data_IF_423665701057
#
_entry.id   IF_423665701057
#
_cell.length_a   1.000
_cell.length_b   1.000
_cell.length_c   1.000
_cell.angle_alpha   90.00
_cell.angle_beta   90.00
_cell.angle_gamma   90.00
#
_symmetry.space_group_name_H-M   'P 1'
#
loop_
_entity.id
_entity.type
_entity.pdbx_description
1 polymer ?
#
# COMPACT_ATOMS: atom_id res chain seq x y z
N UNK A 1 23.41 2.01 -5.22
CA UNK A 1 22.24 1.50 -4.38
C UNK A 1 22.86 0.72 -3.44
N UNK A 2 21.92 0.53 -2.06
CA UNK A 2 22.12 -0.42 -0.85
C UNK A 2 21.65 -1.65 -1.98
N UNK A 3 22.33 -2.85 -1.10
CA UNK A 3 21.97 -4.05 -1.21
C UNK A 3 20.78 -4.79 -0.25
N UNK A 4 20.34 -3.81 0.17
CA UNK A 4 19.14 -4.53 1.45
C UNK A 4 17.42 -4.75 0.65
N UNK A 5 17.82 -5.82 1.34
CA UNK A 5 15.99 -6.23 1.33
C UNK A 5 14.99 -5.66 2.72
N UNK A 6 14.19 -4.46 1.61
CA UNK A 6 13.15 -3.89 2.55
C UNK A 6 12.29 -4.82 3.34
N UNK A 7 11.90 -5.03 4.64
CA UNK A 7 11.02 -5.94 5.15
C UNK A 7 9.95 -4.65 5.33
N UNK A 8 9.40 -4.30 4.24
CA UNK A 8 8.03 -3.57 4.30
C UNK A 8 6.82 -4.03 4.51
N UNK A 9 6.68 -4.23 5.88
CA UNK A 9 4.79 -4.41 6.32
C UNK A 9 4.47 -3.88 7.65
N UNK A 10 3.58 -4.27 8.09
CA UNK A 10 2.96 -3.54 9.28
C UNK A 10 2.95 -4.24 10.96
N UNK A 11 4.05 -4.89 10.87
CA UNK A 11 4.29 -6.19 12.33
C UNK A 11 4.90 -4.71 13.30
N UNK A 12 5.23 -3.45 13.25
CA UNK A 12 5.56 -2.76 14.65
C UNK A 12 3.83 -1.93 14.45
N UNK A 13 2.58 -2.12 14.35
CA UNK A 13 1.44 -1.83 14.48
C UNK A 13 1.01 -2.63 15.80
N UNK A 14 0.54 -1.50 16.85
CA UNK A 14 -0.30 -2.10 17.93
C UNK A 14 -1.82 -2.97 17.27
N UNK A 15 -2.14 -2.26 16.11
CA UNK A 15 -3.52 -2.71 15.80
C UNK A 15 -3.58 -4.26 15.30
N UNK A 16 -2.45 -4.54 14.87
CA UNK A 16 -1.72 -5.71 14.21
C UNK A 16 -1.93 -7.06 15.53
N UNK A 17 -1.67 -6.62 16.80
CA UNK A 17 -1.98 -7.35 17.71
C UNK A 17 -3.19 -7.55 18.72
N UNK A 18 -4.19 -6.40 18.59
CA UNK A 18 -5.40 -6.56 18.64
C UNK A 18 -6.25 -7.55 17.66
N UNK A 19 -5.74 -7.47 16.68
CA UNK A 19 -7.00 -8.03 15.57
C UNK A 19 -6.82 -9.46 15.94
N UNK A 20 -5.26 -10.37 15.56
CA UNK A 20 -4.73 -11.23 15.86
C UNK A 20 -5.78 -11.84 17.44
N UNK A 21 -5.66 -10.81 18.83
CA UNK A 21 -6.43 -11.18 19.92
C UNK A 21 -7.28 -11.20 19.56
N UNK A 22 -8.50 -10.69 18.83
CA UNK A 22 -10.07 -10.61 18.24
C UNK A 22 -9.90 -12.04 17.55
N UNK A 23 -9.50 -12.69 16.67
CA UNK A 23 -9.92 -13.78 15.98
C UNK A 23 -8.70 -15.15 16.15
N UNK A 24 -7.87 -15.18 16.42
CA UNK A 24 -6.79 -15.96 16.33
C UNK A 24 -7.54 -17.27 17.57
N UNK A 25 -8.25 -17.62 17.52
CA UNK A 25 -9.19 -18.79 18.48
C UNK A 25 -10.24 -19.17 17.42
N UNK A 26 -11.13 -18.37 16.58
CA UNK A 26 -12.27 -18.26 16.40
C UNK A 26 -11.94 -19.35 14.67
N UNK A 27 -12.76 -20.00 14.84
CA UNK A 27 -12.41 -20.91 12.98
C UNK A 27 -13.76 -20.89 12.94
N UNK A 28 -13.88 -20.59 11.89
CA UNK A 28 -15.45 -20.27 10.96
C UNK A 28 -16.15 -21.92 10.80
N UNK A 29 -15.39 -22.96 10.59
CA UNK A 29 -15.72 -24.22 10.49
C UNK A 29 -16.09 -25.03 11.54
N UNK A 30 -15.75 -24.06 12.90
CA UNK A 30 -15.88 -25.13 13.68
C UNK A 30 -17.13 -24.75 14.32
N UNK A 31 -18.06 -24.26 13.54
CA UNK A 31 -19.36 -23.11 14.06
C UNK A 31 -20.62 -23.81 12.45
N UNK A 32 -21.76 -23.99 12.81
CA UNK A 32 -22.61 -24.55 12.07
C UNK A 32 -23.25 -23.39 11.27
N UNK A 33 -22.38 -22.56 10.67
CA UNK A 33 -23.19 -21.03 10.11
C UNK A 33 -23.13 -21.71 8.94
N UNK A 34 -24.82 -21.83 7.96
CA UNK A 34 -24.91 -21.91 6.87
C UNK A 34 -24.50 -20.21 6.13
N UNK A 35 -24.84 -19.59 6.54
CA UNK A 35 -24.76 -18.40 5.51
C UNK A 35 -23.81 -16.99 6.70
N UNK A 36 -23.39 -15.94 5.57
CA UNK A 36 -22.99 -14.85 6.39
C UNK A 36 -23.78 -14.34 7.09
N UNK A 37 -25.28 -14.11 6.90
CA UNK A 37 -26.14 -13.16 7.34
C UNK A 37 -26.62 -13.98 9.11
N UNK A 38 -25.87 -15.25 8.91
CA UNK A 38 -26.37 -16.06 10.17
C UNK A 38 -25.14 -16.11 11.31
N UNK A 39 -24.12 -16.38 10.76
CA UNK A 39 -23.02 -15.83 11.44
C UNK A 39 -22.85 -14.19 11.88
N UNK A 40 -22.93 -13.17 11.06
CA UNK A 40 -23.66 -12.05 11.48
C UNK A 40 -24.26 -11.56 12.45
N UNK A 41 -25.51 -12.31 12.17
CA UNK A 41 -26.23 -12.20 13.26
C UNK A 41 -26.13 -12.75 14.72
N UNK A 42 -25.38 -14.15 14.71
CA UNK A 42 -25.28 -14.85 15.83
C UNK A 42 -23.81 -14.25 16.70
N UNK A 43 -22.55 -13.94 16.08
CA UNK A 43 -21.25 -13.31 16.22
C UNK A 43 -21.10 -11.96 15.33
N UNK A 44 -21.83 -10.82 15.41
CA UNK A 44 -21.37 -9.78 14.92
C UNK A 44 -20.17 -8.92 14.98
N UNK A 45 -19.64 -9.08 16.48
CA UNK A 45 -18.24 -8.81 16.90
C UNK A 45 -17.09 -9.32 15.75
N UNK A 46 -17.59 -10.65 15.70
CA UNK A 46 -16.04 -11.62 15.23
C UNK A 46 -16.60 -10.95 13.37
N UNK A 47 -17.96 -11.17 13.05
CA UNK A 47 -18.27 -10.80 11.45
C UNK A 47 -17.01 -9.07 10.95
N UNK A 48 -17.22 -8.33 12.34
CA UNK A 48 -16.91 -7.10 12.09
C UNK A 48 -14.80 -7.06 12.23
N UNK A 49 -14.36 -7.93 12.85
CA UNK A 49 -12.58 -8.25 12.99
C UNK A 49 -12.67 -9.02 11.72
N UNK A 50 -13.41 -10.19 10.95
CA UNK A 50 -13.33 -10.65 10.53
C UNK A 50 -13.00 -9.58 8.92
N UNK A 51 -14.31 -9.11 8.54
CA UNK A 51 -14.11 -7.77 7.62
C UNK A 51 -12.39 -6.86 7.74
N UNK A 52 -13.04 -6.53 9.19
CA UNK A 52 -11.72 -5.51 9.48
C UNK A 52 -10.15 -6.09 9.04
N UNK A 53 -10.09 -7.73 9.26
CA UNK A 53 -8.84 -8.51 9.17
C UNK A 53 -8.73 -8.47 6.95
N UNK A 54 -9.78 -8.76 6.78
CA UNK A 54 -9.37 -8.93 5.33
C UNK A 54 -8.50 -7.04 4.56
N UNK A 55 -9.47 -5.83 5.26
CA UNK A 55 -8.79 -4.95 4.87
C UNK A 55 -7.71 -4.65 5.82
N UNK A 56 -7.13 -4.77 6.59
CA UNK A 56 -5.73 -4.92 7.05
C UNK A 56 -4.75 -5.58 6.30
N UNK A 57 -5.29 -6.84 6.12
CA UNK A 57 -4.23 -7.87 5.28
C UNK A 57 -4.13 -7.24 3.64
N UNK A 58 -5.48 -7.20 3.30
CA UNK A 58 -5.19 -6.12 1.97
C UNK A 58 -3.80 -5.04 1.61
N UNK A 59 -4.11 -4.16 3.17
CA UNK A 59 -3.44 -3.13 3.04
C UNK A 59 -1.78 -3.07 3.29
N UNK A 60 -1.50 -4.19 4.39
CA UNK A 60 -0.32 -4.92 4.37
C UNK A 60 0.40 -5.39 3.16
N UNK A 61 -0.26 -6.21 2.81
CA UNK A 61 0.37 -6.89 1.55
C UNK A 61 0.62 -5.72 0.07
N UNK A 62 0.22 -4.87 0.40
CA UNK A 62 0.35 -3.26 -0.71
C UNK A 62 2.16 -3.00 -0.43
N UNK A 63 1.97 -3.13 1.19
CA UNK A 63 3.76 -2.97 1.22
C UNK A 63 4.81 -4.19 0.48
N UNK A 64 4.21 -5.57 1.14
CA UNK A 64 5.00 -6.62 0.26
C UNK A 64 5.04 -6.51 -0.94
N UNK A 65 3.81 -6.01 -1.41
CA UNK A 65 4.22 -5.96 -3.25
C UNK A 65 5.17 -4.66 -3.40
N UNK A 66 5.22 -3.93 -3.14
CA UNK A 66 5.94 -2.64 -2.90
C UNK A 66 7.43 -2.83 -3.01
N UNK A 67 8.30 -4.49 -2.33
CA UNK A 67 9.49 -4.80 -2.07
C UNK A 67 10.04 -5.13 -3.18
N UNK A 68 9.04 -5.75 -4.49
CA UNK A 68 9.72 -5.90 -5.96
C UNK A 68 10.11 -4.64 -6.52
N UNK A 69 9.67 -3.31 -6.21
CA UNK A 69 10.34 -2.25 -7.22
C UNK A 69 12.02 -1.66 -6.67
N UNK A 70 12.51 -1.88 -5.71
CA UNK A 70 14.07 -2.13 -5.24
C UNK A 70 14.46 -3.42 -5.99
N UNK A 71 13.83 -4.50 -6.16
CA UNK A 71 14.53 -5.67 -6.43
C UNK A 71 14.94 -5.48 -8.83
N UNK A 72 13.86 -4.91 -8.99
CA UNK A 72 13.72 -4.29 -10.19
C UNK A 72 14.71 -3.66 -10.69
N UNK A 73 14.95 -2.53 -9.80
CA UNK A 73 15.98 -1.41 -10.16
C UNK A 73 17.05 -1.97 -9.78
N UNK A 74 17.53 -3.32 -8.95
CA UNK A 74 18.63 -3.92 -8.64
C UNK A 74 19.63 -5.32 -10.05
N UNK A 75 18.17 -5.08 -10.89
CA UNK A 75 18.67 -5.57 -12.00
C UNK A 75 20.00 -5.60 -12.53
N UNK A 76 21.11 -5.75 -12.90
CA UNK A 76 22.36 -5.45 -13.55
C UNK A 76 22.32 -5.52 -15.15
N UNK A 77 21.99 -6.94 -14.95
CA UNK A 77 22.10 -7.44 -16.80
C UNK A 77 20.92 -7.04 -17.35
N UNK A 78 21.27 -5.85 -18.27
CA UNK A 78 20.49 -4.90 -19.35
C UNK A 78 20.99 -5.02 -20.63
N UNK A 79 20.29 -5.09 -21.65
CA UNK A 79 19.36 -5.47 -21.50
C UNK A 79 18.35 -7.26 -21.68
N UNK A 80 17.05 -7.22 -20.94
CA UNK A 80 16.94 -8.38 -20.59
C UNK A 80 16.55 -9.44 -21.64
N UNK A 81 17.23 -10.51 -21.47
CA UNK A 81 16.50 -11.32 -23.19
C UNK A 81 14.92 -12.04 -22.71
N UNK A 82 14.61 -12.23 -24.03
CA UNK A 82 13.13 -12.54 -23.79
C UNK A 82 12.71 -12.94 -25.45
N UNK A 83 11.90 -13.91 -25.23
CA UNK A 83 11.69 -14.68 -26.32
C UNK A 83 10.92 -14.14 -27.72
N UNK A 84 10.49 -13.17 -27.74
CA UNK A 84 9.65 -12.28 -28.17
C UNK A 84 10.72 -10.72 -28.80
N UNK A 85 11.07 -10.04 -27.84
CA UNK A 85 11.83 -9.02 -27.78
C UNK A 85 12.50 -8.34 -26.36
N UNK A 86 13.76 -7.95 -26.79
CA UNK A 86 14.93 -7.76 -25.62
C UNK A 86 14.32 -6.47 -24.44
N UNK A 87 14.04 -6.62 -23.38
CA UNK A 87 13.61 -5.49 -22.86
C UNK A 87 14.52 -4.76 -22.44
N UNK A 88 14.98 -2.98 -23.26
CA UNK A 88 15.96 -2.44 -23.48
C UNK A 88 15.97 -1.43 -21.99
N UNK A 89 16.86 -0.80 -22.08
CA UNK A 89 17.08 0.07 -20.11
C UNK A 89 16.21 0.87 -20.23
N UNK A 90 15.19 1.66 -20.80
CA UNK A 90 13.97 2.53 -21.06
C UNK A 90 13.31 1.60 -21.50
N UNK A 91 12.75 0.33 -21.81
CA UNK A 91 11.29 0.05 -21.11
C UNK A 91 11.47 -0.46 -19.75
N UNK A 92 12.86 -0.76 -19.79
CA UNK A 92 12.70 -1.49 -18.07
C UNK A 92 12.28 -0.30 -17.28
N UNK A 93 13.16 1.09 -17.08
CA UNK A 93 12.94 1.88 -16.13
C UNK A 93 11.42 2.40 -16.59
N UNK A 94 10.24 3.00 -17.65
CA UNK A 94 9.59 2.97 -17.71
C UNK A 94 8.27 1.90 -16.49
N UNK A 95 8.59 1.04 -16.86
CA UNK A 95 7.80 -0.82 -16.25
C UNK A 95 7.78 -0.29 -15.19
N UNK A 96 9.16 -0.17 -14.71
CA UNK A 96 9.22 0.38 -12.88
C UNK A 96 8.11 1.23 -12.67
N UNK A 97 8.76 2.63 -12.88
CA UNK A 97 7.98 3.91 -13.08
C UNK A 97 6.54 3.22 -12.76
N UNK A 98 5.87 2.97 -13.70
CA UNK A 98 4.16 2.51 -13.64
C UNK A 98 3.97 1.61 -12.93
N UNK A 99 4.60 0.37 -12.83
CA UNK A 99 4.40 -0.02 -11.59
C UNK A 99 4.11 0.59 -10.37
N UNK A 100 4.99 1.45 -10.24
CA UNK A 100 5.54 2.15 -8.84
C UNK A 100 4.12 3.02 -8.56
N UNK A 101 4.14 3.63 -9.86
CA UNK A 101 2.63 4.91 -9.47
C UNK A 101 1.35 3.45 -9.65
N UNK A 102 1.29 2.54 -9.86
CA UNK A 102 -0.27 1.79 -9.77
C UNK A 102 -0.50 1.42 -8.16
N UNK A 103 1.19 1.11 -7.67
CA UNK A 103 1.04 0.39 -6.31
C UNK A 103 0.91 1.50 -5.35
N UNK A 104 1.31 2.80 -5.72
CA UNK A 104 1.00 3.91 -4.73
C UNK A 104 -0.28 4.77 -4.77
N UNK A 105 -0.98 3.83 -5.85
CA UNK A 105 -2.25 4.86 -5.85
C UNK A 105 -3.21 3.70 -5.08
N UNK A 106 -2.77 2.43 -5.47
CA UNK A 106 -3.41 1.23 -4.62
C UNK A 106 -3.34 1.17 -3.20
N UNK A 107 -2.41 1.32 -2.72
CA UNK A 107 -2.26 1.94 -1.35
C UNK A 107 -2.70 2.58 -0.42
N UNK A 108 -2.89 3.89 -1.59
CA UNK A 108 -3.98 4.88 -1.07
C UNK A 108 -5.47 4.34 -0.80
N UNK A 109 -6.10 3.91 -1.83
CA UNK A 109 -7.02 3.35 -2.03
C UNK A 109 -8.00 2.15 -1.13
N UNK A 110 -6.77 1.61 -0.66
CA UNK A 110 -6.61 0.46 -0.06
C UNK A 110 -6.71 0.97 1.73
N UNK A 111 -5.76 2.27 1.83
CA UNK A 111 -6.10 2.33 3.33
C UNK A 111 -7.30 3.36 3.69
N UNK A 112 -8.28 4.21 2.65
CA UNK A 112 -9.41 4.79 2.83
C UNK A 112 -10.01 3.60 2.98
N UNK A 113 -10.22 2.31 2.08
CA UNK A 113 -11.50 1.35 2.67
C UNK A 113 -11.55 0.77 4.04
N UNK A 114 -9.68 0.43 4.21
CA UNK A 114 -9.96 -0.21 5.78
C UNK A 114 -10.36 0.93 6.77
N UNK A 115 -10.37 2.67 6.97
CA UNK A 115 -10.73 3.03 7.66
C UNK A 115 -12.59 3.72 7.33
N UNK A 116 -13.09 3.52 6.26
CA UNK A 116 -14.05 2.75 5.94
C UNK A 116 -14.84 2.03 6.56
N UNK A 117 -14.08 0.88 6.74
CA UNK A 117 -14.65 -0.29 7.06
C UNK A 117 -14.42 -0.38 8.70
N UNK A 118 -13.15 0.26 9.53
CA UNK A 118 -12.87 0.20 10.74
C UNK A 118 -13.67 1.04 11.17
N UNK A 119 -14.46 2.17 11.04
CA UNK A 119 -15.51 3.46 11.35
C UNK A 119 -16.72 3.16 10.75
N UNK A 120 -17.34 2.06 9.99
CA UNK A 120 -18.07 2.00 9.70
C UNK A 120 -19.13 2.87 8.67
N UNK A 121 -18.34 3.73 8.55
CA UNK A 121 -18.47 5.02 7.80
C UNK A 121 -19.54 4.82 6.81
N UNK A 122 -19.47 3.59 5.95
CA UNK A 122 -20.81 3.16 4.81
C UNK A 122 -20.77 4.10 3.50
N UNK A 123 -19.43 4.73 3.53
CA UNK A 123 -19.34 5.66 1.99
C UNK A 123 -19.57 4.15 1.21
N UNK A 124 -20.08 4.26 -0.26
CA UNK A 124 -19.67 3.60 -1.27
C UNK A 124 -18.54 4.08 -2.11
N UNK A 125 -17.56 2.54 -2.72
CA UNK A 125 -16.76 2.85 -3.02
C UNK A 125 -16.44 3.76 -4.10
N UNK A 126 -17.48 4.44 -5.12
CA UNK A 126 -17.25 5.18 -6.44
C UNK A 126 -17.57 6.75 -5.53
N UNK A 127 -17.59 6.68 -4.03
CA UNK A 127 -17.58 8.18 -3.23
C UNK A 127 -16.58 7.69 -2.65
N UNK A 128 -15.54 7.09 -2.19
CA UNK A 128 -14.48 6.97 -0.97
C UNK A 128 -13.37 7.64 -1.97
N UNK A 129 -12.74 8.82 -1.58
CA UNK A 129 -12.07 9.47 -2.22
C UNK A 129 -11.43 10.24 -0.91
N UNK A 130 -10.36 10.94 -0.37
CA UNK A 130 -9.64 11.74 0.08
C UNK A 130 -10.96 13.25 0.64
N UNK A 131 -11.34 13.35 -0.33
CA UNK A 131 -12.00 14.69 -0.09
C UNK A 131 -13.49 14.50 0.86
N UNK A 132 -14.35 13.27 0.56
CA UNK A 132 -15.28 12.66 1.12
C UNK A 132 -14.79 12.24 2.23
N UNK A 133 -14.18 11.59 2.50
CA UNK A 133 -13.46 11.37 3.85
C UNK A 133 -12.66 11.95 4.54
N UNK A 134 -12.62 13.19 4.39
CA UNK A 134 -12.00 14.71 4.61
C UNK A 134 -13.52 15.33 5.09
N UNK A 135 -14.24 15.19 4.90
CA UNK A 135 -16.15 15.61 4.77
C UNK A 135 -16.54 15.04 6.31
N UNK A 136 -16.25 13.72 6.27
CA UNK A 136 -16.89 12.75 6.93
C UNK A 136 -16.07 13.10 8.51
N UNK A 137 -14.84 12.98 8.71
CA UNK A 137 -13.83 12.40 9.67
C UNK A 137 -13.76 14.00 10.15
N UNK A 138 -13.73 15.28 9.71
CA UNK A 138 -12.98 16.81 10.33
C UNK A 138 -13.56 16.86 11.57
N UNK A 139 -14.57 16.79 11.82
CA UNK A 139 -14.98 17.21 13.26
C UNK A 139 -15.05 15.84 14.08
N UNK A 140 -15.23 15.08 13.79
CA UNK A 140 -15.10 13.71 14.56
C UNK A 140 -13.83 12.52 15.24
N UNK A 141 -12.95 12.89 13.44
CA UNK A 141 -11.87 12.07 13.89
C UNK A 141 -10.61 12.61 13.21
N UNK A 142 -10.08 13.96 13.83
CA UNK A 142 -9.07 14.82 13.01
C UNK A 142 -7.85 13.68 13.26
N UNK A 143 -7.55 13.36 13.92
CA UNK A 143 -6.26 12.35 14.08
C UNK A 143 -5.72 11.48 12.88
N UNK A 144 -7.48 10.54 12.69
CA UNK A 144 -7.04 9.78 11.53
C UNK A 144 -7.19 10.25 10.03
N UNK A 145 -7.56 11.61 10.20
CA UNK A 145 -7.38 12.60 8.57
C UNK A 145 -5.97 12.77 8.55
N UNK A 146 -4.72 13.15 9.42
CA UNK A 146 -3.40 13.80 9.68
C UNK A 146 -2.79 12.07 8.41
N UNK A 147 -2.99 11.71 9.04
CA UNK A 147 -2.16 10.48 7.91
C UNK A 147 -2.70 9.91 6.74
N UNK A 148 -4.05 9.76 6.59
CA UNK A 148 -5.09 9.57 5.62
C UNK A 148 -4.11 10.89 4.25
N UNK A 149 -4.08 11.52 4.88
CA UNK A 149 -3.29 12.92 3.80
C UNK A 149 -2.45 12.79 3.60
N UNK A 150 -1.10 12.40 4.34
CA UNK A 150 0.44 11.92 3.99
C UNK A 150 0.15 10.45 2.75
N UNK A 151 -0.42 9.49 3.36
CA UNK A 151 -1.01 8.35 2.16
C UNK A 151 -1.83 8.97 0.65
N UNK A 152 -2.80 10.12 1.11
CA UNK A 152 -2.84 10.92 -0.54
C UNK A 152 -1.46 11.60 -1.08
N UNK A 153 -0.91 12.04 -0.57
CA UNK A 153 0.48 12.40 -1.28
C UNK A 153 1.52 11.59 -1.58
N UNK A 154 1.40 10.73 -1.26
CA UNK A 154 2.49 9.46 -1.85
C UNK A 154 2.38 8.81 -3.58
N UNK A 155 3.90 8.76 -3.69
CA UNK A 155 4.44 8.62 -4.90
C UNK A 155 4.03 10.46 -5.68
N UNK A 156 3.70 11.06 -5.45
CA UNK A 156 4.07 12.57 -5.54
C UNK A 156 4.69 12.96 -6.86
N UNK A 157 6.09 12.62 -6.04
CA UNK A 157 7.21 12.95 -7.49
C UNK A 157 6.96 12.42 -8.85
N UNK A 158 6.46 11.09 -8.60
CA UNK A 158 6.34 10.20 -9.67
C UNK A 158 4.78 10.67 -10.82
N UNK A 159 4.49 10.90 -10.01
CA UNK A 159 2.73 11.40 -10.57
C UNK A 159 2.90 12.79 -11.77
N UNK A 160 3.95 13.22 -10.85
CA UNK A 160 4.30 15.04 -11.11
C UNK A 160 4.69 15.20 -12.59
N UNK A 161 5.52 13.79 -12.60
CA UNK A 161 6.47 13.43 -13.79
C UNK A 161 5.54 12.70 -14.75
N UNK A 162 4.67 11.90 -14.65
CA UNK A 162 3.89 11.39 -15.33
C UNK A 162 2.65 12.14 -15.82
N UNK A 163 2.29 13.52 -15.29
CA UNK A 163 1.28 13.93 -15.49
C UNK A 163 1.88 14.98 -16.36
N UNK A 164 3.44 15.39 -16.39
CA UNK A 164 4.05 16.37 -17.33
C UNK A 164 4.19 15.67 -18.75
N UNK A 165 4.34 14.38 -18.72
CA UNK A 165 4.43 13.47 -19.74
C UNK A 165 2.90 13.17 -20.44
N UNK A 166 1.94 13.35 -19.55
CA UNK A 166 0.55 12.89 -20.58
C UNK A 166 0.22 14.36 -21.21
N UNK A 167 0.34 15.24 -20.37
CA UNK A 167 -0.07 16.91 -20.79
C UNK A 167 0.60 17.78 -22.01
N UNK A 168 2.19 17.12 -21.68
CA UNK A 168 3.32 17.65 -22.90
C UNK A 168 3.96 16.69 -23.96
N UNK A 169 3.52 15.38 -23.84
CA UNK A 169 3.85 14.56 -24.49
C UNK A 169 5.65 13.83 -24.25
N UNK A 170 6.22 14.78 -23.66
CA UNK A 170 7.14 14.44 -22.99
C UNK A 170 7.52 13.00 -21.38
N UNK A 171 8.14 12.35 -22.02
CA UNK A 171 8.81 11.41 -20.93
C UNK A 171 9.51 12.09 -20.47
N UNK A 172 10.48 12.16 -18.82
CA UNK A 172 11.58 12.09 -18.91
C UNK A 172 11.67 11.14 -17.22
N UNK A 173 12.37 9.89 -17.96
CA UNK A 173 12.49 8.47 -16.74
C UNK A 173 13.80 9.25 -15.82
N UNK A 174 13.88 10.75 -15.51
CA UNK A 174 15.20 11.25 -14.93
C UNK A 174 16.70 11.21 -15.15
N UNK A 175 16.48 11.66 -16.84
CA UNK A 175 17.55 10.92 -18.22
C UNK A 175 18.22 12.26 -18.24
N UNK A 176 17.32 13.37 -18.01
CA UNK A 176 17.65 14.39 -18.78
C UNK A 176 17.77 15.10 -20.31
N UNK A 177 18.17 14.04 -20.68
CA UNK A 177 18.14 13.94 -22.10
C UNK A 177 17.16 12.39 -22.78
N UNK A 178 15.97 12.52 -22.68
CA UNK A 178 14.99 11.16 -22.75
C UNK A 178 15.15 10.97 -23.93
N UNK A 179 15.13 11.90 -25.02
CA UNK A 179 14.73 11.22 -26.84
C UNK A 179 16.49 10.68 -26.98
N UNK A 180 17.45 11.23 -26.62
CA UNK A 180 18.54 10.77 -27.09
C UNK A 180 18.76 9.15 -26.07
N UNK A 181 18.91 9.01 -24.87
CA UNK A 181 18.38 7.61 -24.02
C UNK A 181 17.70 6.73 -24.36
N UNK A 182 16.73 7.45 -24.85
CA UNK A 182 15.66 6.50 -26.07
C UNK A 182 16.42 6.12 -27.07
N UNK A 183 16.57 6.52 -27.79
CA UNK A 183 17.79 6.17 -29.05
C UNK A 183 18.49 5.66 -28.63
N UNK A 184 19.72 5.51 -28.06
CA UNK A 184 20.64 4.99 -27.84
C UNK A 184 20.28 3.51 -26.73
N UNK A 185 18.88 3.52 -26.19
CA UNK A 185 18.95 2.27 -25.53
C UNK A 185 18.20 0.81 -26.47
N UNK A 186 17.34 1.46 -27.24
CA UNK A 186 17.13 1.01 -28.49
C UNK A 186 18.24 0.08 -29.76
N UNK A 187 19.16 1.20 -29.99
CA UNK A 187 20.01 0.96 -30.45
C UNK A 187 20.92 -0.32 -29.78
N UNK A 188 21.55 -0.30 -28.18
CA UNK A 188 21.31 -1.79 -27.86
C UNK A 188 21.10 -2.89 -28.48
N UNK A 189 19.61 -2.84 -28.49
CA UNK A 189 19.20 -4.05 -28.81
C UNK A 189 18.91 -4.45 -30.20
N UNK A 190 19.62 -3.28 -31.24
CA UNK A 190 20.21 -4.16 -32.40
C UNK A 190 21.99 -3.90 -32.40
N UNK A 191 22.94 -5.14 -31.35
CA UNK A 191 23.86 -4.12 -30.87
C UNK A 191 24.82 -3.37 -31.47
N UNK A 192 23.93 -1.96 -31.53
CA UNK A 192 24.65 -1.06 -32.18
C UNK A 192 24.44 0.07 -30.65
N UNK A 193 25.70 1.34 -31.07
CA UNK A 193 26.01 1.98 -29.91
C UNK A 193 26.17 3.38 -30.49
N UNK A 194 25.99 4.35 -29.75
CA UNK A 194 25.55 5.73 -30.76
C UNK A 194 27.10 6.56 -29.75
N UNK A 195 27.81 6.86 -30.59
CA UNK A 195 29.17 6.95 -30.42
C UNK A 195 29.43 8.30 -29.52
N UNK A 196 30.04 8.45 -28.53
CA UNK A 196 29.99 9.53 -26.93
C UNK A 196 28.65 9.67 -26.74
N UNK A 197 27.62 8.62 -26.73
CA UNK A 197 26.58 8.97 -25.32
C UNK A 197 27.04 7.87 -24.52
N UNK A 198 26.82 7.52 -22.54
CA UNK A 198 27.43 6.61 -21.93
C UNK A 198 25.71 6.20 -21.81
N UNK A 199 24.65 5.33 -22.57
CA UNK A 199 23.66 4.89 -21.90
C UNK A 199 23.83 4.14 -20.87
N UNK A 200 24.52 3.76 -20.37
CA UNK A 200 25.30 2.70 -19.20
C UNK A 200 24.58 3.89 -18.04
N UNK A 201 26.17 5.08 -18.07
CA UNK A 201 25.47 6.06 -17.14
C UNK A 201 24.63 6.65 -16.96
N UNK A 202 23.83 7.14 -17.88
CA UNK A 202 22.79 7.48 -17.88
C UNK A 202 21.42 6.79 -17.19
N UNK A 203 21.45 5.68 -17.32
CA UNK A 203 20.67 4.56 -17.31
C UNK A 203 21.11 4.52 -15.30
N UNK A 204 22.05 4.11 -14.79
CA UNK A 204 22.25 3.93 -13.60
C UNK A 204 22.00 5.64 -13.05
N UNK A 205 22.66 6.80 -13.15
CA UNK A 205 21.97 7.88 -12.22
C UNK A 205 20.20 7.83 -12.53
N UNK A 206 19.97 7.76 -13.21
CA UNK A 206 18.12 7.69 -13.48
C UNK A 206 17.84 6.74 -12.77
N UNK A 207 18.37 5.43 -12.25
CA UNK A 207 17.73 4.26 -11.35
C UNK A 207 18.28 4.80 -10.27
N UNK A 208 19.08 5.12 -10.03
CA UNK A 208 19.56 5.98 -8.74
C UNK A 208 18.71 6.33 -7.91
N UNK A 209 18.14 7.62 -8.85
CA UNK A 209 17.08 8.78 -8.50
C UNK A 209 15.80 7.98 -8.05
N UNK A 210 15.44 7.51 -9.19
CA UNK A 210 13.86 6.67 -9.00
C UNK A 210 13.93 5.62 -7.88
N UNK A 211 15.09 4.95 -7.65
CA UNK A 211 15.53 3.71 -6.31
C UNK A 211 15.52 5.03 -4.90
N UNK A 212 15.79 5.47 -4.78
CA UNK A 212 15.59 7.02 -3.79
C UNK A 212 14.51 7.44 -3.58
N UNK A 213 13.59 7.73 -4.94
CA UNK A 213 11.97 8.79 -4.68
C UNK A 213 11.27 7.64 -4.24
N UNK A 214 11.41 6.08 -4.73
CA UNK A 214 10.69 5.03 -4.01
C UNK A 214 10.69 4.71 -2.77
N UNK A 215 12.26 4.52 -2.14
CA UNK A 215 12.47 4.07 -0.88
C UNK A 215 11.71 5.35 -0.34
N UNK A 216 12.42 6.48 -0.40
CA UNK A 216 11.42 7.39 0.50
C UNK A 216 9.99 7.50 0.45
N UNK A 217 9.53 7.48 -0.36
CA UNK A 217 7.84 7.61 -0.34
C UNK A 217 7.15 6.16 0.26
N UNK A 218 7.78 5.07 0.03
CA UNK A 218 7.64 3.76 0.62
C UNK A 218 7.93 4.06 2.21
N UNK A 219 8.65 5.15 2.79
CA UNK A 219 9.21 4.97 4.32
C UNK A 219 7.81 5.96 5.03
N UNK A 220 7.47 6.53 3.74
CA UNK A 220 6.73 8.07 4.49
C UNK A 220 5.27 7.19 4.58
N UNK A 221 5.05 6.28 3.79
CA UNK A 221 4.13 5.51 3.34
C UNK A 221 3.68 4.69 5.17
N UNK A 222 4.65 4.19 4.91
CA UNK A 222 4.91 3.23 6.19
C UNK A 222 4.26 3.56 7.29
N UNK A 223 5.53 4.78 7.80
CA UNK A 223 5.21 5.65 8.97
C UNK A 223 3.29 5.91 9.53
N UNK A 224 3.35 6.49 8.14
CA UNK A 224 1.76 6.96 7.97
C UNK A 224 0.36 5.92 8.06
N UNK A 225 1.01 4.89 7.76
CA UNK A 225 -0.32 3.83 7.58
C UNK A 225 -0.36 3.03 8.82
N UNK A 226 1.38 3.15 9.57
CA UNK A 226 1.20 2.06 11.13
C UNK A 226 0.63 2.98 11.68
N UNK A 227 0.92 4.69 11.77
CA UNK A 227 -0.27 5.72 12.60
C UNK A 227 -1.37 5.33 12.21
N UNK A 228 -2.00 5.76 10.87
CA UNK A 228 -3.35 5.41 10.95
C UNK A 228 -3.93 4.12 11.11
N UNK A 229 -3.42 3.15 11.18
CA UNK A 229 -3.87 1.93 11.88
C UNK A 229 -4.07 1.35 13.32
N UNK A 230 -3.09 2.55 14.23
CA UNK A 230 -2.52 2.71 15.52
C UNK A 230 -4.05 3.29 15.88
N UNK A 231 -3.78 4.79 15.29
CA UNK A 231 -4.82 5.66 15.12
C UNK A 231 -6.08 5.07 15.49
N UNK A 232 -7.03 4.52 14.69
CA UNK A 232 -8.27 3.72 14.16
C UNK A 232 -8.46 2.05 15.59
N UNK A 233 -7.13 1.83 16.21
CA UNK A 233 -7.43 1.01 17.13
C UNK A 233 -8.09 1.06 18.55
N UNK A 234 -8.70 2.55 18.98
CA UNK A 234 -9.65 2.39 19.93
C UNK A 234 -10.66 2.29 19.44
N UNK A 235 -11.13 2.56 18.16
CA UNK A 235 -12.27 2.77 17.58
C UNK A 235 -12.55 0.95 17.47
N UNK A 236 -12.02 0.11 16.54
CA UNK A 236 -12.11 -1.31 16.68
C UNK A 236 -12.33 -1.54 18.26
N UNK A 237 -11.61 -1.55 18.79
CA UNK A 237 -11.38 -2.45 20.29
C UNK A 237 -12.91 -2.11 20.71
N UNK A 238 -13.29 -0.63 20.71
CA UNK A 238 -14.37 -0.31 21.38
C UNK A 238 -15.78 -0.90 20.89
N UNK A 239 -15.90 -0.43 19.61
CA UNK A 239 -16.91 -1.66 18.64
C UNK A 239 -17.07 -2.76 18.98
N UNK A 240 -15.77 -3.46 18.80
CA UNK A 240 -15.59 -5.12 18.70
C UNK A 240 -16.23 -5.78 19.86
N UNK A 241 -16.02 -4.97 21.42
CA UNK A 241 -16.36 -5.31 22.36
C UNK A 241 -17.86 -4.83 22.74
N UNK A 242 -18.30 -3.63 22.31
CA UNK A 242 -19.82 -3.21 21.77
C UNK A 242 -20.48 -4.59 21.44
N UNK A 243 -20.05 -4.91 20.13
CA UNK A 243 -21.02 -6.06 19.85
C UNK A 243 -20.77 -7.00 20.24
N UNK A 244 -19.61 -7.82 21.30
CA UNK A 244 -19.89 -8.89 21.76
C UNK A 244 -20.71 -9.28 23.15
N UNK A 245 -21.57 -8.08 23.09
CA UNK A 245 -22.21 -8.09 24.54
C UNK A 245 -23.46 -8.80 23.88
N UNK A 246 -23.93 -8.90 22.73
CA UNK A 246 -25.31 -9.46 21.64
C UNK A 246 -24.47 -10.91 21.18
N UNK A 247 -23.21 -11.20 21.40
CA UNK A 247 -23.20 -12.34 20.75
C UNK A 247 -22.98 -13.52 21.66
N UNK A 248 -23.00 -14.85 20.45
CA UNK A 248 -23.41 -16.43 20.89
C UNK A 248 -21.63 -16.64 21.85
N UNK A 249 -20.73 -16.21 21.23
CA UNK A 249 -19.54 -16.83 21.68
C UNK A 249 -18.86 -15.78 22.97
N UNK A 250 -18.86 -14.49 22.76
CA UNK A 250 -18.24 -13.21 23.58
C UNK A 250 -16.62 -13.24 23.13
N UNK A 251 -16.49 -12.33 23.92
CA UNK A 251 -14.98 -12.08 23.32
C UNK A 251 -14.12 -13.05 23.86
N UNK A 252 -12.67 -13.04 23.23
CA UNK A 252 -11.89 -14.29 23.54
C UNK A 252 -11.10 -13.47 24.79
N UNK A 253 -10.45 -15.02 25.40
CA UNK A 253 -9.67 -14.55 26.29
C UNK A 253 -8.72 -13.52 26.50
N UNK A 254 -7.74 -13.52 25.22
CA UNK A 254 -6.74 -12.68 25.05
C UNK A 254 -6.76 -11.13 24.98
N UNK A 255 -8.41 -10.93 23.85
CA UNK A 255 -9.22 -9.52 23.73
C UNK A 255 -9.08 -9.12 25.39
N UNK A 256 -10.18 -9.88 26.06
CA UNK A 256 -10.68 -9.29 27.56
C UNK A 256 -9.17 -8.98 28.68
N UNK A 257 -8.51 -9.99 28.25
CA UNK A 257 -6.93 -9.60 29.27
C UNK A 257 -6.11 -7.95 28.81
N UNK A 258 -5.90 -8.29 27.49
CA UNK A 258 -5.02 -7.17 26.98
C UNK A 258 -5.74 -5.67 26.70
N UNK A 259 -6.92 -5.98 25.91
CA UNK A 259 -7.50 -4.90 25.47
C UNK A 259 -8.81 -4.27 25.80
N UNK A 260 -9.67 -4.70 26.26
CA UNK A 260 -10.40 -4.10 27.11
C UNK A 260 -10.21 -3.29 28.21
N UNK A 261 -10.76 -2.23 28.38
CA UNK A 261 -11.00 -1.29 29.57
C UNK A 261 -10.96 -1.76 30.56
N UNK A 262 -10.21 -1.89 31.73
CA UNK A 262 -10.29 -1.97 33.43
C UNK A 262 -11.41 -1.47 33.65
N UNK A 263 -12.42 -1.85 34.70
CA UNK A 263 -13.40 -1.18 35.08
C UNK A 263 -12.64 -0.78 36.31
N UNK A 264 -12.62 0.18 36.37
CA UNK A 264 -12.20 0.83 37.65
C UNK A 264 -12.99 1.09 38.95
#
# INVERSE_FOLDING_TARGET
MKSDYYWWDLEDSSFKGVLYDSINTYFLHDHPYESWDEFRSADPHMAYAHLTYVRFNALEQQFVDLRVIPQMLGVENLPLQSQVQNINRYDWLKSIIDLSLFRFSSLRDIAFHFVNEVLELNLPDHKLNIKQLAKVLRDTHPDILAPLKVLEGTGTPLRQDRNNRAHKGFCNLYTDDDQMFKSAAWSEGYGSKIIGYDVIGVYDKSRDKIYSIVVNEVQEALVASIALVDEVYIYYRDRHDALAANSRSGVSAHFHQYHREKSS
#
